data_IF_377409813172
#
_entry.id   IF_377409813172
#
_cell.length_a   1.000
_cell.length_b   1.000
_cell.length_c   1.000
_cell.angle_alpha   90.00
_cell.angle_beta   90.00
_cell.angle_gamma   90.00
#
_symmetry.space_group_name_H-M   'P 1'
#
loop_
_entity.id
_entity.type
_entity.pdbx_description
1 polymer ?
#
# COMPACT_ATOMS: atom_id res chain seq x y z
N UNK A 1 35.79 -43.92 -63.49
CA UNK A 1 34.71 -44.33 -63.12
C UNK A 1 34.55 -44.26 -61.46
N UNK A 2 34.41 -43.61 -60.68
CA UNK A 2 34.56 -43.44 -59.23
C UNK A 2 34.21 -42.27 -58.71
N UNK A 3 33.15 -41.59 -59.64
CA UNK A 3 32.64 -40.09 -58.72
C UNK A 3 31.42 -40.28 -58.00
N UNK A 4 30.68 -41.37 -58.30
CA UNK A 4 29.23 -41.62 -58.59
C UNK A 4 28.89 -42.22 -57.16
N UNK A 5 29.61 -43.17 -55.88
CA UNK A 5 29.45 -43.46 -54.55
C UNK A 5 28.99 -42.71 -53.90
N UNK A 6 29.44 -41.72 -53.76
CA UNK A 6 29.44 -40.71 -52.52
C UNK A 6 27.85 -39.98 -52.12
N UNK A 7 26.94 -40.26 -53.60
CA UNK A 7 25.77 -39.25 -53.33
C UNK A 7 24.54 -40.13 -52.74
N UNK A 8 24.39 -41.30 -52.62
CA UNK A 8 23.16 -41.92 -51.80
C UNK A 8 23.16 -42.07 -50.82
N UNK A 9 24.03 -42.33 -49.67
CA UNK A 9 24.39 -42.29 -48.32
C UNK A 9 24.22 -40.50 -47.93
N UNK A 10 24.53 -39.62 -48.11
CA UNK A 10 24.40 -38.30 -48.11
C UNK A 10 22.64 -38.01 -48.16
N UNK A 11 22.61 -38.26 -49.59
CA UNK A 11 21.32 -37.77 -49.67
C UNK A 11 20.40 -38.73 -48.99
N UNK A 12 20.14 -39.78 -48.29
CA UNK A 12 19.53 -40.39 -47.26
C UNK A 12 19.31 -39.46 -46.23
N UNK A 13 20.45 -38.82 -45.85
CA UNK A 13 20.80 -38.33 -44.35
C UNK A 13 20.22 -36.88 -44.34
N UNK A 14 19.91 -36.36 -45.64
CA UNK A 14 19.70 -35.11 -45.54
C UNK A 14 17.94 -35.57 -45.71
N UNK A 15 17.65 -36.37 -46.47
CA UNK A 15 16.40 -36.83 -46.44
C UNK A 15 15.54 -36.84 -44.67
N UNK A 16 16.28 -38.04 -43.95
CA UNK A 16 15.84 -38.25 -42.97
C UNK A 16 15.93 -36.91 -42.19
N UNK A 17 17.00 -35.99 -41.99
CA UNK A 17 16.47 -34.73 -41.05
C UNK A 17 15.58 -33.75 -41.88
N UNK A 18 15.25 -33.67 -42.67
CA UNK A 18 14.18 -33.15 -43.29
C UNK A 18 13.14 -33.56 -43.02
N UNK A 19 12.64 -34.84 -43.35
CA UNK A 19 11.40 -35.54 -42.24
C UNK A 19 11.82 -35.31 -40.99
N UNK A 20 12.63 -35.50 -40.01
CA UNK A 20 12.48 -34.82 -39.03
C UNK A 20 11.79 -33.74 -38.43
N UNK A 21 12.51 -32.81 -39.16
CA UNK A 21 12.42 -31.32 -39.47
C UNK A 21 10.81 -31.13 -39.31
N UNK A 22 10.27 -31.71 -40.83
CA UNK A 22 8.65 -31.56 -41.14
C UNK A 22 8.03 -32.36 -39.72
N UNK A 23 8.62 -33.71 -39.01
CA UNK A 23 7.41 -34.03 -38.17
C UNK A 23 7.86 -32.85 -36.97
N UNK A 24 9.03 -32.73 -36.82
CA UNK A 24 9.24 -31.49 -35.37
C UNK A 24 7.71 -30.31 -35.27
N UNK A 25 8.17 -29.50 -36.89
CA UNK A 25 7.38 -28.60 -37.25
C UNK A 25 6.19 -29.30 -37.26
N UNK A 26 5.18 -30.84 -37.33
CA UNK A 26 4.03 -30.55 -37.31
C UNK A 26 3.92 -30.62 -35.71
N UNK A 27 4.71 -31.15 -34.73
CA UNK A 27 4.24 -31.31 -33.15
C UNK A 27 4.15 -29.99 -32.78
N UNK A 28 5.32 -29.08 -33.28
CA UNK A 28 5.17 -27.54 -32.90
C UNK A 28 3.60 -26.65 -33.13
N UNK A 29 3.02 -27.20 -34.03
CA UNK A 29 1.48 -26.87 -34.99
C UNK A 29 0.69 -27.15 -34.06
N UNK A 30 0.94 -28.35 -33.71
CA UNK A 30 -0.32 -29.50 -32.63
C UNK A 30 -0.45 -28.77 -31.77
N UNK A 31 1.30 -28.39 -30.81
CA UNK A 31 1.35 -27.82 -29.45
C UNK A 31 0.41 -26.56 -29.26
N UNK A 32 0.93 -25.79 -30.36
CA UNK A 32 0.40 -24.12 -30.63
C UNK A 32 -1.28 -23.99 -30.83
N UNK A 33 -1.81 -25.20 -31.38
CA UNK A 33 -3.19 -25.22 -31.48
C UNK A 33 -3.60 -25.86 -30.05
N UNK A 34 -2.87 -26.59 -29.24
CA UNK A 34 -3.46 -26.76 -28.37
C UNK A 34 -3.53 -26.29 -27.12
N UNK A 35 -1.92 -24.80 -27.09
CA UNK A 35 -2.19 -23.91 -26.27
C UNK A 35 -3.22 -22.55 -26.53
N UNK A 36 -3.59 -22.66 -27.53
CA UNK A 36 -4.77 -21.92 -28.26
C UNK A 36 -6.10 -21.66 -27.88
N UNK A 37 -6.34 -22.83 -28.34
CA UNK A 37 -7.74 -23.65 -27.53
C UNK A 37 -7.63 -23.28 -25.62
N UNK A 38 -6.66 -23.67 -24.85
CA UNK A 38 -6.60 -23.48 -23.97
C UNK A 38 -6.86 -21.77 -23.22
N UNK A 39 -6.21 -21.06 -24.14
CA UNK A 39 -5.78 -19.14 -23.67
C UNK A 39 -7.30 -18.91 -24.51
N UNK A 40 -7.98 -19.51 -25.11
CA UNK A 40 -9.35 -19.24 -25.89
C UNK A 40 -10.54 -19.39 -24.69
N UNK A 41 -10.64 -20.42 -24.41
CA UNK A 41 -11.32 -21.66 -23.24
C UNK A 41 -10.77 -20.61 -21.77
N UNK A 42 -9.85 -19.78 -21.72
CA UNK A 42 -9.35 -19.25 -20.13
C UNK A 42 -9.94 -17.93 -20.57
N UNK A 43 -9.45 -17.32 -21.63
CA UNK A 43 -10.20 -15.84 -22.25
C UNK A 43 -11.54 -15.81 -22.09
N UNK A 44 -12.63 -17.34 -22.30
CA UNK A 44 -14.31 -17.31 -22.12
C UNK A 44 -14.67 -17.34 -20.89
N UNK A 45 -14.00 -18.25 -20.01
CA UNK A 45 -14.24 -18.04 -18.91
C UNK A 45 -13.66 -16.54 -17.96
N UNK A 46 -12.78 -15.79 -18.41
CA UNK A 46 -12.50 -14.58 -18.05
C UNK A 46 -13.62 -13.72 -18.37
N UNK A 47 -14.03 -13.51 -19.60
CA UNK A 47 -15.26 -13.10 -19.86
C UNK A 47 -16.43 -13.10 -19.19
N UNK A 48 -16.28 -14.61 -19.07
CA UNK A 48 -17.95 -14.91 -17.98
C UNK A 48 -17.93 -14.63 -16.73
N UNK A 49 -16.78 -14.73 -16.13
CA UNK A 49 -16.31 -13.89 -14.40
C UNK A 49 -16.65 -12.31 -14.63
N UNK A 50 -16.11 -11.48 -15.97
CA UNK A 50 -16.52 -10.30 -16.55
C UNK A 50 -17.96 -9.82 -16.53
N UNK A 51 -18.61 -10.56 -17.33
CA UNK A 51 -20.44 -10.96 -17.32
C UNK A 51 -20.80 -10.96 -16.32
N UNK A 52 -19.96 -11.55 -14.83
CA UNK A 52 -21.27 -12.03 -13.78
C UNK A 52 -21.51 -10.57 -13.42
N UNK A 53 -22.11 -9.71 -13.24
CA UNK A 53 -22.40 -8.80 -12.63
C UNK A 53 -22.18 -8.91 -11.61
N UNK A 54 -21.35 -7.77 -11.05
CA UNK A 54 -20.47 -7.74 -9.97
C UNK A 54 -22.31 -7.27 -8.57
N UNK A 55 -22.25 -8.52 -7.96
CA UNK A 55 -23.56 -8.49 -7.31
C UNK A 55 -23.56 -7.05 -7.06
N UNK A 56 -24.88 -6.27 -6.77
CA UNK A 56 -25.28 -4.52 -6.73
C UNK A 56 -24.63 -4.73 -4.51
N UNK A 57 -23.58 -3.71 -4.48
CA UNK A 57 -23.55 -3.65 -3.17
C UNK A 57 -24.66 -4.02 -1.88
N UNK A 58 -24.63 -5.15 -1.42
CA UNK A 58 -25.64 -5.32 -0.60
C UNK A 58 -25.45 -5.06 0.50
N UNK A 59 -26.62 -4.43 1.13
CA UNK A 59 -26.89 -3.21 2.23
C UNK A 59 -26.36 -4.30 3.34
N UNK A 60 -25.74 -3.36 4.11
CA UNK A 60 -24.51 -4.15 5.61
C UNK A 60 -25.62 -4.87 6.24
N UNK A 61 -27.27 -4.24 6.51
CA UNK A 61 -28.59 -5.28 7.10
C UNK A 61 -28.99 -6.72 6.18
N UNK A 62 -28.48 -6.08 5.02
CA UNK A 62 -29.28 -7.47 4.48
C UNK A 62 -28.00 -8.65 4.04
N UNK A 63 -26.65 -7.76 4.32
CA UNK A 63 -25.32 -9.14 4.32
C UNK A 63 -25.65 -10.15 5.82
N UNK A 64 -25.92 -9.08 6.86
CA UNK A 64 -26.03 -9.56 8.09
C UNK A 64 -26.92 -10.63 8.36
N UNK A 65 -28.81 -10.29 7.13
CA UNK A 65 -29.25 -11.72 7.27
C UNK A 65 -28.99 -12.70 6.61
N UNK A 66 -28.32 -12.69 5.55
CA UNK A 66 -27.75 -13.54 4.23
C UNK A 66 -26.57 -14.37 5.36
N UNK A 67 -26.02 -13.47 6.03
CA UNK A 67 -24.90 -14.34 6.79
C UNK A 67 -25.86 -15.11 7.97
N UNK A 68 -26.81 -14.81 8.52
CA UNK A 68 -27.54 -15.88 9.37
C UNK A 68 -28.17 -17.09 8.44
N UNK A 69 -28.56 -16.54 7.69
CA UNK A 69 -28.92 -18.34 6.98
C UNK A 69 -28.45 -19.06 6.70
N UNK A 70 -27.04 -18.42 6.00
CA UNK A 70 -25.73 -19.17 5.59
C UNK A 70 -25.43 -19.78 6.94
N UNK A 71 -25.24 -18.65 7.87
CA UNK A 71 -24.68 -19.75 9.08
C UNK A 71 -25.43 -20.90 9.49
N UNK A 72 -26.91 -20.66 9.66
CA UNK A 72 -28.22 -21.84 9.97
C UNK A 72 -27.82 -22.96 9.20
N UNK A 73 -27.44 -22.54 7.82
CA UNK A 73 -27.52 -24.11 6.98
C UNK A 73 -26.35 -24.75 7.02
N UNK A 74 -25.30 -24.37 7.16
CA UNK A 74 -23.99 -24.69 7.63
C UNK A 74 -24.24 -25.11 9.21
N UNK A 75 -24.72 -24.90 10.34
CA UNK A 75 -24.60 -25.02 11.36
C UNK A 75 -25.56 -26.03 11.49
N UNK A 76 -27.00 -26.29 10.85
CA UNK A 76 -27.69 -27.78 10.27
C UNK A 76 -26.74 -29.13 9.77
N UNK A 77 -25.82 -28.52 8.64
CA UNK A 77 -24.79 -29.39 8.33
C UNK A 77 -24.11 -29.92 9.10
N UNK A 78 -23.50 -29.06 10.02
CA UNK A 78 -22.58 -29.70 10.49
C UNK A 78 -22.80 -30.39 11.97
N UNK A 79 -24.26 -30.01 12.67
CA UNK A 79 -24.84 -30.95 13.35
C UNK A 79 -25.10 -32.02 12.82
N UNK A 80 -25.69 -32.25 11.52
CA UNK A 80 -26.26 -33.87 10.78
C UNK A 80 -25.19 -34.48 10.83
N UNK A 81 -23.66 -34.31 11.16
CA UNK A 81 -22.98 -35.03 11.31
C UNK A 81 -22.55 -36.14 11.75
N UNK A 82 -21.98 -37.12 12.03
CA UNK A 82 -21.52 -37.90 13.18
C UNK A 82 -20.33 -37.70 14.07
N UNK A 83 -19.32 -36.59 13.14
CA UNK A 83 -18.14 -36.46 13.45
C UNK A 83 -18.22 -35.46 14.83
N UNK A 84 -17.27 -35.97 16.16
CA UNK A 84 -17.40 -35.25 17.05
C UNK A 84 -16.46 -33.43 16.66
N UNK A 85 -15.37 -33.41 15.61
CA UNK A 85 -15.16 -31.95 15.11
C UNK A 85 -15.91 -31.39 14.12
N UNK A 86 -16.61 -32.02 13.37
CA UNK A 86 -18.29 -31.35 13.19
C UNK A 86 -18.60 -30.85 13.97
N UNK A 87 -19.31 -31.46 15.16
CA UNK A 87 -20.36 -31.00 16.31
C UNK A 87 -19.71 -29.89 17.08
N UNK A 88 -18.49 -29.54 16.77
CA UNK A 88 -17.69 -28.50 17.86
C UNK A 88 -17.61 -27.29 17.17
N UNK A 89 -17.79 -27.75 15.84
CA UNK A 89 -17.58 -26.36 14.57
C UNK A 89 -19.42 -26.00 14.61
N UNK A 90 -20.21 -26.88 14.61
CA UNK A 90 -21.54 -26.97 14.80
C UNK A 90 -21.38 -25.61 16.17
N UNK A 91 -21.06 -26.27 16.85
CA UNK A 91 -21.37 -24.94 18.63
C UNK A 91 -20.69 -23.71 18.21
N UNK A 92 -19.63 -23.62 17.26
CA UNK A 92 -19.06 -22.38 16.83
C UNK A 92 -19.76 -21.66 16.00
N UNK A 93 -20.80 -22.25 15.18
CA UNK A 93 -21.26 -21.54 14.21
C UNK A 93 -22.77 -21.42 15.15
N UNK A 94 -22.97 -22.28 16.10
CA UNK A 94 -24.14 -21.47 17.10
C UNK A 94 -23.72 -19.87 17.54
N UNK A 95 -22.34 -19.95 18.12
CA UNK A 95 -21.89 -18.28 18.67
C UNK A 95 -21.78 -17.37 17.49
N UNK A 96 -21.45 -18.05 16.73
CA UNK A 96 -21.32 -16.70 15.42
C UNK A 96 -22.78 -16.00 14.91
N UNK A 97 -23.56 -17.27 14.98
CA UNK A 97 -24.95 -16.79 14.72
C UNK A 97 -25.66 -15.79 15.66
N UNK A 98 -25.45 -16.37 17.08
CA UNK A 98 -26.03 -15.12 18.21
C UNK A 98 -25.01 -14.40 18.01
N UNK A 99 -23.88 -13.70 17.64
CA UNK A 99 -23.15 -12.67 17.46
C UNK A 99 -23.62 -11.53 16.01
N UNK A 100 -23.76 -12.69 15.34
CA UNK A 100 -24.65 -11.71 13.79
C UNK A 100 -26.37 -11.59 14.26
N UNK A 101 -26.70 -12.78 15.02
CA UNK A 101 -27.95 -11.37 15.59
C UNK A 101 -27.80 -10.77 16.22
N UNK A 102 -27.12 -10.30 16.87
CA UNK A 102 -26.65 -9.28 17.86
C UNK A 102 -26.17 -8.23 17.08
N UNK A 103 -25.39 -8.15 15.86
CA UNK A 103 -25.27 -6.95 15.07
C UNK A 103 -25.90 -6.62 14.33
N UNK A 104 -27.22 -7.37 14.10
CA UNK A 104 -28.39 -7.11 13.79
C UNK A 104 -29.55 -6.42 14.25
N UNK A 105 -29.23 -6.53 15.72
CA UNK A 105 -30.44 -5.66 16.85
C UNK A 105 -29.40 -4.70 16.83
N UNK A 106 -28.30 -4.68 17.11
CA UNK A 106 -27.57 -3.46 17.45
C UNK A 106 -27.85 -2.23 16.07
N UNK A 107 -27.67 -2.45 14.75
CA UNK A 107 -28.10 -1.93 13.73
C UNK A 107 -29.38 -1.18 13.82
N UNK A 108 -30.45 -1.94 14.35
CA UNK A 108 -31.53 -1.35 14.44
C UNK A 108 -31.15 -0.22 15.16
N UNK A 109 -30.33 0.06 16.07
CA UNK A 109 -30.31 1.05 17.07
C UNK A 109 -29.41 2.57 16.47
N UNK A 110 -28.86 2.37 15.42
CA UNK A 110 -27.63 3.13 14.85
C UNK A 110 -28.28 4.36 14.93
N UNK A 111 -29.37 4.69 15.09
CA UNK A 111 -29.91 6.08 14.83
C UNK A 111 -29.25 6.88 16.05
N UNK A 112 -29.05 5.98 17.88
CA UNK A 112 -28.51 5.83 18.87
C UNK A 112 -27.40 5.81 18.80
N UNK A 113 -26.00 6.21 18.92
CA UNK A 113 -24.93 6.22 19.56
C UNK A 113 -24.32 4.89 20.58
N UNK A 114 -25.02 5.52 21.79
CA UNK A 114 -25.29 5.31 22.98
C UNK A 114 -25.57 3.87 23.19
N UNK A 115 -26.97 3.97 22.63
CA UNK A 115 -27.58 2.67 22.90
C UNK A 115 -27.02 1.54 21.91
N UNK A 116 -26.45 1.73 20.67
CA UNK A 116 -25.79 1.21 19.79
C UNK A 116 -24.01 0.57 20.72
N UNK A 117 -23.43 1.35 21.58
CA UNK A 117 -22.82 1.14 21.88
C UNK A 117 -22.52 -0.22 23.57
N UNK A 118 -23.94 0.70 23.84
CA UNK A 118 -24.41 -0.42 24.91
C UNK A 118 -24.78 -1.87 24.84
N UNK A 119 -25.80 -2.13 23.43
CA UNK A 119 -26.48 -3.13 23.54
C UNK A 119 -25.03 -3.86 22.83
N UNK A 120 -24.16 -3.66 22.11
CA UNK A 120 -23.19 -4.30 21.78
C UNK A 120 -22.32 -4.67 22.93
N UNK A 121 -21.87 -3.98 23.73
CA UNK A 121 -21.03 -4.37 24.75
C UNK A 121 -22.01 -5.32 25.96
N UNK A 122 -23.09 -4.84 25.86
CA UNK A 122 -23.79 -6.31 27.22
C UNK A 122 -23.92 -7.38 26.43
N UNK A 123 -24.21 -7.38 24.90
CA UNK A 123 -24.49 -9.09 23.88
C UNK A 123 -23.09 -9.83 23.69
N UNK A 124 -21.86 -9.01 23.75
CA UNK A 124 -20.66 -9.67 23.72
C UNK A 124 -20.18 -9.79 25.02
N UNK A 125 -20.44 -9.21 26.04
CA UNK A 125 -20.48 -9.87 27.27
C UNK A 125 -20.92 -10.82 27.70
N UNK A 126 -22.36 -10.96 27.33
CA UNK A 126 -23.27 -12.34 27.36
C UNK A 126 -22.96 -13.39 26.25
N UNK A 127 -22.32 -12.82 25.24
CA UNK A 127 -21.76 -13.99 24.02
C UNK A 127 -20.35 -14.71 24.97
N UNK A 128 -19.35 -13.67 25.46
CA UNK A 128 -18.27 -14.27 26.39
C UNK A 128 -18.58 -14.94 27.63
N UNK A 129 -19.23 -14.73 28.47
CA UNK A 129 -19.79 -15.69 29.36
C UNK A 129 -20.55 -17.22 29.10
N UNK A 130 -20.97 -16.92 27.75
CA UNK A 130 -21.86 -18.27 27.61
C UNK A 130 -20.41 -19.21 26.57
N UNK A 131 -19.26 -18.39 26.22
CA UNK A 131 -18.33 -19.39 26.06
C UNK A 131 -17.61 -19.75 26.48
N UNK A 132 -17.11 -19.34 28.58
CA UNK A 132 -16.77 -19.25 29.02
C UNK A 132 -16.59 -21.44 29.56
N UNK A 133 -15.90 -21.90 29.18
CA UNK A 133 -15.86 -23.38 29.41
C UNK A 133 -16.27 -23.51 30.91
N UNK A 134 -17.55 -24.36 31.45
CA UNK A 134 -17.99 -24.73 32.72
C UNK A 134 -16.14 -25.27 33.47
N UNK A 135 -15.64 -24.58 34.21
CA UNK A 135 -14.88 -25.39 35.37
C UNK A 135 -15.44 -26.74 35.46
N UNK A 136 -14.34 -27.99 35.00
CA UNK A 136 -14.71 -29.40 35.23
C UNK A 136 -14.78 -29.22 36.69
N UNK A 137 -16.17 -30.09 37.13
CA UNK A 137 -15.88 -30.50 38.73
C UNK A 137 -14.94 -31.54 39.02
N UNK A 138 -13.76 -30.87 39.87
CA UNK A 138 -12.97 -31.61 40.39
C UNK A 138 -13.40 -32.79 40.83
N UNK A 139 -12.63 -33.87 40.12
CA UNK A 139 -12.90 -35.45 40.74
C UNK A 139 -13.21 -35.47 42.12
N UNK A 140 -14.10 -35.57 42.99
CA UNK A 140 -13.78 -36.13 44.42
C UNK A 140 -13.55 -37.32 44.28
N UNK A 141 -12.08 -37.97 44.81
CA UNK A 141 -11.69 -39.22 45.52
C UNK A 141 -12.75 -39.27 46.26
N UNK A 142 -12.88 -40.92 46.69
CA UNK A 142 -13.52 -41.40 47.57
C UNK A 142 -12.97 -41.40 48.60
N UNK A 143 -13.57 -40.91 50.17
CA UNK A 143 -13.89 -41.83 51.15
C UNK A 143 -12.41 -42.57 51.94
N UNK A 144 -11.88 -42.06 52.71
CA UNK A 144 -11.32 -42.96 53.52
C UNK A 144 -11.98 -42.21 55.32
N UNK A 145 -13.10 -42.74 55.91
CA UNK A 145 -13.21 -42.94 57.30
C UNK A 145 -13.01 -41.95 57.92
N UNK A 146 -14.00 -41.59 58.95
CA UNK A 146 -14.40 -40.33 59.83
C UNK A 146 -13.60 -40.62 61.04
N UNK A 147 -13.61 -39.81 61.56
CA UNK A 147 -13.02 -39.41 63.07
C UNK A 147 -13.76 -38.10 63.86
N UNK A 148 -15.08 -38.28 64.63
CA UNK A 148 -15.51 -36.88 65.14
C UNK A 148 -14.55 -36.58 66.51
N UNK A 149 -14.88 -35.09 66.05
CA UNK A 149 -14.72 -34.46 67.63
C UNK A 149 -13.87 -33.47 67.68
N UNK A 150 -13.92 -32.20 67.77
CA UNK A 150 -14.70 -31.44 68.72
C UNK A 150 -15.62 -30.13 68.08
N UNK A 151 -16.48 -29.35 68.23
CA UNK A 151 -16.46 -28.00 68.33
C UNK A 151 -15.60 -27.37 69.13
N UNK A 152 -14.64 -26.67 68.84
CA UNK A 152 -13.95 -25.34 69.25
C UNK A 152 -14.34 -24.58 69.40
N UNK A 153 -14.53 -23.49 69.99
CA UNK A 153 -15.28 -22.37 70.17
C UNK A 153 -14.36 -21.29 69.32
N UNK A 154 -14.62 -20.64 68.31
CA UNK A 154 -14.81 -19.54 67.72
C UNK A 154 -14.41 -18.54 68.36
N UNK A 155 -12.88 -18.19 69.18
CA UNK A 155 -12.45 -17.29 69.46
C UNK A 155 -12.66 -15.59 68.57
N UNK A 156 -12.55 -14.26 69.06
CA UNK A 156 -12.86 -13.46 68.86
C UNK A 156 -11.30 -13.09 68.12
N UNK A 157 -10.34 -14.15 67.81
CA UNK A 157 -8.96 -13.94 67.66
C UNK A 157 -9.02 -14.20 66.13
N UNK A 158 -10.08 -15.00 65.16
CA UNK A 158 -10.08 -15.64 64.18
C UNK A 158 -10.86 -14.65 62.95
N UNK A 159 -10.65 -13.00 63.34
CA UNK A 159 -11.43 -12.33 62.54
C UNK A 159 -10.49 -11.57 62.38
N UNK A 160 -8.67 -11.51 62.81
CA UNK A 160 -8.34 -10.75 62.90
C UNK A 160 -6.93 -11.27 61.63
N UNK A 161 -6.69 -12.19 61.45
CA UNK A 161 -5.96 -13.34 60.59
C UNK A 161 -6.34 -12.97 59.11
N UNK A 162 -5.74 -11.52 58.16
CA UNK A 162 -5.79 -11.77 56.66
C UNK A 162 -5.34 -12.70 56.57
N UNK A 163 -5.37 -13.91 55.79
CA UNK A 163 -5.03 -14.69 55.02
C UNK A 163 -3.80 -14.74 54.34
N UNK A 164 -2.22 -15.64 55.10
CA UNK A 164 -1.32 -16.18 54.78
C UNK A 164 -1.76 -16.63 53.05
N UNK A 165 -2.43 -17.89 52.73
CA UNK A 165 -2.46 -17.95 51.62
C UNK A 165 -3.08 -17.68 50.32
N UNK A 166 -3.56 -16.33 50.46
CA UNK A 166 -4.34 -15.85 49.11
C UNK A 166 -3.35 -14.79 48.83
N UNK A 167 -2.19 -15.19 49.08
CA UNK A 167 -0.79 -14.59 48.19
C UNK A 167 -0.69 -15.13 47.89
N UNK A 168 -0.22 -16.34 48.32
CA UNK A 168 0.87 -17.63 47.48
C UNK A 168 -0.11 -18.14 46.28
N UNK A 169 -1.42 -18.39 46.64
CA UNK A 169 -2.37 -18.72 45.08
C UNK A 169 -2.12 -17.70 44.18
N UNK A 170 -2.39 -16.56 44.13
CA UNK A 170 -1.80 -15.37 43.35
C UNK A 170 -0.82 -15.83 42.94
N UNK A 171 0.45 -15.84 43.29
CA UNK A 171 1.81 -16.20 42.70
C UNK A 171 2.22 -17.13 41.93
N UNK A 172 1.12 -18.02 42.26
CA UNK A 172 0.98 -19.99 41.66
C UNK A 172 0.47 -19.60 40.35
N UNK A 173 -0.83 -18.50 40.50
CA UNK A 173 -1.74 -18.36 39.32
C UNK A 173 -0.78 -17.23 38.50
N UNK A 174 -0.02 -16.49 38.81
CA UNK A 174 1.04 -15.54 37.97
C UNK A 174 2.08 -16.47 37.35
N UNK A 175 2.57 -17.24 37.85
CA UNK A 175 3.68 -18.20 37.77
C UNK A 175 3.15 -19.29 36.55
N UNK A 176 2.05 -19.94 36.62
CA UNK A 176 0.82 -20.65 35.79
C UNK A 176 0.51 -19.69 34.03
N UNK A 177 0.04 -18.41 34.93
CA UNK A 177 -0.02 -17.83 33.71
C UNK A 177 1.12 -17.41 32.76
N UNK A 178 2.25 -17.26 33.01
CA UNK A 178 3.74 -17.33 32.77
C UNK A 178 4.01 -18.27 32.08
N UNK A 179 4.32 -19.60 32.54
CA UNK A 179 4.18 -20.98 31.89
C UNK A 179 3.20 -21.10 31.00
N UNK A 180 1.97 -20.73 30.68
CA UNK A 180 0.87 -20.80 29.85
C UNK A 180 1.26 -19.58 28.68
N UNK A 181 1.84 -18.50 28.66
CA UNK A 181 2.63 -17.65 28.34
C UNK A 181 3.59 -18.01 27.34
N UNK A 182 4.99 -19.07 27.95
CA UNK A 182 5.89 -18.98 27.50
C UNK A 182 5.54 -20.38 26.76
N UNK A 183 4.66 -21.57 26.59
CA UNK A 183 4.28 -22.34 26.04
C UNK A 183 3.53 -21.86 24.96
N UNK A 184 2.52 -21.02 25.09
CA UNK A 184 1.76 -20.40 24.02
C UNK A 184 2.52 -19.55 23.11
N UNK A 185 3.90 -19.04 23.15
CA UNK A 185 5.21 -18.56 22.77
C UNK A 185 6.01 -19.29 22.21
N UNK A 186 6.42 -20.41 22.97
CA UNK A 186 6.76 -21.76 21.97
C UNK A 186 6.52 -22.21 20.65
N UNK A 187 4.97 -22.56 21.42
CA UNK A 187 3.62 -23.13 20.20
C UNK A 187 3.92 -22.48 18.92
N UNK A 188 3.81 -20.89 19.13
CA UNK A 188 3.96 -19.89 17.74
C UNK A 188 5.02 -20.46 17.37
N UNK A 189 6.41 -20.13 17.65
CA UNK A 189 7.98 -20.46 17.00
C UNK A 189 7.57 -21.32 16.56
N UNK A 190 7.08 -22.28 16.80
CA UNK A 190 7.36 -23.89 16.23
C UNK A 190 5.99 -23.88 15.25
N UNK A 191 4.64 -23.17 14.98
CA UNK A 191 3.73 -23.14 13.84
C UNK A 191 4.58 -22.21 13.04
N UNK A 192 5.18 -20.98 13.29
CA UNK A 192 5.92 -20.23 12.77
C UNK A 192 7.03 -20.88 11.53
N UNK A 193 8.12 -21.88 12.07
CA UNK A 193 8.76 -22.57 11.80
C UNK A 193 8.29 -23.76 10.46
N UNK A 194 6.64 -23.91 10.99
CA UNK A 194 6.16 -24.75 9.71
C UNK A 194 5.51 -24.00 8.73
N UNK A 195 5.11 -23.01 8.81
CA UNK A 195 4.79 -21.85 8.49
C UNK A 195 5.93 -21.16 6.96
N UNK A 196 6.84 -21.34 7.54
CA UNK A 196 8.59 -20.84 6.80
C UNK A 196 8.70 -21.96 6.30
N UNK A 197 8.55 -23.32 6.36
CA UNK A 197 8.76 -24.39 5.45
C UNK A 197 7.82 -24.90 4.64
N UNK A 198 6.58 -24.29 4.66
CA UNK A 198 5.61 -24.68 3.82
C UNK A 198 5.12 -23.23 3.06
N UNK A 199 5.89 -21.73 3.09
CA UNK A 199 5.78 -20.88 2.58
C UNK A 199 6.94 -21.04 1.12
N UNK A 200 7.62 -21.82 1.36
CA UNK A 200 8.55 -22.01 0.14
C UNK A 200 7.76 -22.88 -0.70
N UNK A 201 7.06 -23.25 -0.35
CA UNK A 201 5.94 -24.45 -1.33
C UNK A 201 4.64 -23.37 -1.46
N UNK A 202 4.33 -22.68 -1.01
CA UNK A 202 3.05 -21.96 -1.58
C UNK A 202 2.70 -20.51 -1.62
N UNK A 203 3.02 -19.96 -2.62
CA UNK A 203 2.65 -18.31 -2.67
C UNK A 203 1.74 -18.02 -2.39
N UNK A 204 1.33 -17.17 -1.41
CA UNK A 204 0.39 -16.59 -0.66
C UNK A 204 0.21 -16.81 0.66
N UNK A 205 1.59 -17.26 1.03
CA UNK A 205 1.34 -16.85 2.62
C UNK A 205 2.53 -16.07 3.45
N UNK A 206 3.18 -15.16 2.80
CA UNK A 206 3.45 -13.86 3.66
C UNK A 206 2.24 -13.18 4.17
N UNK A 207 0.95 -12.90 4.01
CA UNK A 207 -0.14 -12.59 5.05
C UNK A 207 -0.21 -12.57 6.36
N UNK A 208 -0.13 -14.05 6.13
CA UNK A 208 0.08 -15.00 7.63
C UNK A 208 1.31 -15.01 8.04
N UNK A 209 2.36 -14.78 7.66
CA UNK A 209 3.44 -14.53 8.51
C UNK A 209 3.75 -13.14 8.75
N UNK A 210 3.19 -12.31 8.09
CA UNK A 210 3.29 -10.53 8.38
C UNK A 210 2.05 -10.61 9.80
N UNK A 211 1.19 -10.81 9.72
CA UNK A 211 0.09 -11.28 10.77
C UNK A 211 0.52 -11.64 12.01
N UNK A 212 1.71 -12.84 12.18
CA UNK A 212 2.09 -13.14 12.87
C UNK A 212 3.30 -12.35 13.85
N UNK A 213 3.97 -12.08 12.93
CA UNK A 213 4.68 -10.81 13.34
C UNK A 213 4.19 -9.44 14.22
N UNK A 214 3.19 -9.34 13.73
CA UNK A 214 2.10 -8.04 14.49
C UNK A 214 1.31 -8.55 15.95
N UNK A 215 1.13 -9.83 15.88
CA UNK A 215 0.97 -10.52 16.66
C UNK A 215 2.28 -10.84 17.78
N UNK A 216 3.27 -10.73 17.41
CA UNK A 216 4.08 -11.17 17.91
C UNK A 216 4.82 -9.72 18.74
N UNK A 217 4.73 -8.58 18.33
CA UNK A 217 5.17 -7.56 18.48
C UNK A 217 3.74 -7.24 19.45
N UNK A 218 2.63 -7.10 19.43
CA UNK A 218 1.83 -7.14 20.21
C UNK A 218 1.88 -7.68 21.58
N UNK A 219 2.09 -8.85 21.82
CA UNK A 219 2.11 -9.59 22.83
C UNK A 219 3.90 -9.33 24.02
N UNK A 220 5.05 -8.49 23.15
CA UNK A 220 5.31 -8.19 23.26
C UNK A 220 5.21 -6.57 24.32
N UNK A 221 4.65 -5.71 23.70
CA UNK A 221 4.20 -4.59 24.04
C UNK A 221 3.12 -4.98 25.32
N UNK A 222 2.36 -6.15 25.08
CA UNK A 222 1.51 -6.45 26.49
C UNK A 222 2.45 -6.96 27.53
N UNK A 223 3.66 -7.59 27.10
CA UNK A 223 4.87 -7.56 28.35
C UNK A 223 5.31 -6.73 28.62
N UNK A 224 5.49 -5.79 27.95
CA UNK A 224 6.62 -4.19 28.66
C UNK A 224 4.89 -3.60 29.66
N UNK A 225 3.69 -3.64 29.17
CA UNK A 225 3.04 -2.95 30.09
C UNK A 225 2.66 -3.68 31.05
N UNK A 226 2.53 -4.74 30.90
CA UNK A 226 2.56 -5.58 32.49
C UNK A 226 3.87 -5.31 33.26
N UNK A 227 5.21 -5.43 32.97
CA UNK A 227 5.96 -5.19 33.74
C UNK A 227 6.55 -3.43 34.20
N UNK A 228 5.65 -2.77 33.30
CA UNK A 228 5.57 -1.32 34.32
C UNK A 228 3.99 -1.11 35.40
N UNK A 229 3.14 -1.95 34.82
CA UNK A 229 2.35 -2.27 35.81
C UNK A 229 3.20 -3.03 37.48
N UNK A 230 3.73 -3.84 37.38
CA UNK A 230 4.05 -4.65 37.99
C UNK A 230 4.86 -3.76 39.25
N UNK A 231 6.08 -3.24 37.94
CA UNK A 231 7.09 -1.75 38.71
C UNK A 231 6.03 -0.42 39.49
N UNK A 232 5.34 -0.04 39.07
CA UNK A 232 4.17 0.85 39.90
C UNK A 232 3.57 0.22 41.32
N UNK A 233 2.93 -1.22 40.78
CA UNK A 233 2.54 -1.82 42.15
C UNK A 233 3.26 -2.24 43.48
N UNK A 234 4.48 -2.46 43.10
CA UNK A 234 5.93 -2.70 43.44
C UNK A 234 6.07 -0.75 44.51
N UNK A 235 6.53 -0.30 43.47
CA UNK A 235 6.25 1.49 44.22
C UNK A 235 5.48 1.74 44.84
N UNK A 236 3.80 1.36 44.35
CA UNK A 236 2.89 1.43 45.41
C UNK A 236 2.41 0.97 46.39
N UNK A 237 3.24 -0.35 47.07
CA UNK A 237 3.37 -1.00 47.97
C UNK A 237 4.46 -0.87 48.72
N UNK A 238 5.48 -0.18 48.30
CA UNK A 238 6.71 0.53 48.86
C UNK A 238 6.46 2.16 49.63
N UNK A 239 5.54 2.84 49.04
CA UNK A 239 4.94 3.62 49.04
C UNK A 239 3.62 3.90 50.61
N UNK A 240 3.16 3.07 50.49
CA UNK A 240 2.34 2.28 51.51
C UNK A 240 2.85 1.25 52.56
N UNK A 241 4.00 1.62 52.94
CA UNK A 241 4.42 1.29 53.91
C UNK A 241 3.85 1.02 55.68
N UNK A 242 4.62 0.31 56.16
CA UNK A 242 3.69 -0.04 57.70
C UNK A 242 3.03 1.27 58.12
N UNK A 243 2.78 2.44 58.09
CA UNK A 243 1.99 3.09 58.79
C UNK A 243 0.77 3.16 58.32
N UNK A 244 0.71 2.89 57.25
CA UNK A 244 -0.88 2.76 56.38
C UNK A 244 -2.24 1.78 57.32
N UNK A 245 -1.84 1.21 58.13
CA UNK A 245 -2.49 0.28 59.15
C UNK A 245 -2.82 0.74 60.76
N UNK A 246 -2.02 1.69 61.03
CA UNK A 246 -1.96 2.36 62.47
C UNK A 246 -2.95 3.64 62.82
N UNK A 247 -3.16 3.88 61.95
CA UNK A 247 -4.56 5.25 61.81
C UNK A 247 -6.09 5.14 61.68
N UNK A 248 -6.32 3.74 62.63
CA UNK A 248 -7.80 3.52 63.26
C UNK A 248 -8.16 3.73 64.39
N UNK A 249 -7.23 3.41 65.11
CA UNK A 249 -7.56 3.68 66.70
C UNK A 249 -6.83 4.41 67.91
N UNK A 250 -7.34 5.72 68.16
CA UNK A 250 -6.85 6.06 69.22
C UNK A 250 -7.50 7.67 69.10
N UNK A 251 -8.28 7.78 70.03
CA UNK A 251 -9.42 8.91 70.29
C UNK A 251 -8.53 9.21 71.82
N UNK A 252 -7.75 10.74 71.86
CA UNK A 252 -7.96 11.24 72.93
C UNK A 252 -7.15 12.85 73.12
N UNK A 253 -7.57 13.69 73.45
CA UNK A 253 -7.32 15.21 73.08
C UNK A 253 -5.96 15.65 73.07
N UNK A 254 -5.71 16.72 71.93
CA UNK A 254 -5.07 17.29 71.94
C UNK A 254 -4.80 18.37 70.34
N UNK A 255 -6.20 19.07 70.74
CA UNK A 255 -6.25 18.95 69.20
C UNK A 255 -5.44 20.24 68.21
N UNK A 256 -4.53 21.07 68.60
CA UNK A 256 -4.43 22.56 68.28
C UNK A 256 -3.29 22.31 67.97
N UNK A 257 -2.29 21.73 68.41
CA UNK A 257 -0.61 21.59 68.18
C UNK A 257 -0.50 20.59 67.12
N UNK A 258 -0.98 19.24 67.33
CA UNK A 258 -0.75 18.48 66.18
C UNK A 258 -1.85 18.73 65.30
N UNK A 259 -2.87 19.40 65.31
CA UNK A 259 -3.41 19.96 63.39
C UNK A 259 -2.73 21.01 62.88
N UNK A 260 -2.41 21.42 63.57
CA UNK A 260 -1.47 22.99 62.86
C UNK A 260 -0.07 22.02 62.44
N UNK A 261 0.58 21.53 63.16
CA UNK A 261 1.72 20.56 62.42
C UNK A 261 1.60 19.33 61.55
N UNK A 262 0.43 18.95 61.68
CA UNK A 262 -0.01 18.13 60.48
C UNK A 262 -0.21 19.21 59.02
N UNK A 263 -1.05 20.84 59.37
CA UNK A 263 -1.33 21.34 58.33
C UNK A 263 -0.07 21.71 57.89
N UNK A 264 1.12 21.96 58.77
CA UNK A 264 2.00 22.30 58.16
C UNK A 264 3.15 21.50 57.44
N UNK A 265 2.24 20.47 58.07
CA UNK A 265 3.55 19.17 57.05
C UNK A 265 3.51 19.03 55.44
N UNK A 266 1.71 18.63 55.59
CA UNK A 266 0.85 18.79 54.20
C UNK A 266 0.99 20.07 53.93
N UNK A 267 1.09 21.57 53.98
CA UNK A 267 1.65 22.90 52.96
C UNK A 267 3.27 22.39 52.74
N UNK A 268 3.88 21.42 53.77
CA UNK A 268 5.04 21.53 53.09
C UNK A 268 5.37 20.31 52.00
N UNK A 269 4.81 19.02 52.12
CA UNK A 269 4.46 18.24 50.99
C UNK A 269 3.43 18.86 50.14
N UNK A 270 2.81 19.50 49.60
CA UNK A 270 1.67 20.26 48.76
C UNK A 270 2.84 21.34 48.49
N UNK A 271 3.72 22.07 49.05
CA UNK A 271 4.58 23.02 48.27
C UNK A 271 5.72 22.06 47.67
N UNK A 272 6.31 21.25 48.14
CA UNK A 272 7.28 19.79 47.46
C UNK A 272 6.51 19.41 46.02
N UNK A 273 5.09 18.98 46.09
CA UNK A 273 4.67 18.93 45.08
C UNK A 273 4.29 19.77 43.92
N UNK A 274 4.35 20.67 44.66
CA UNK A 274 4.05 22.05 43.25
C UNK A 274 4.95 22.70 42.95
N UNK A 275 6.10 22.52 43.25
CA UNK A 275 7.68 22.06 42.79
C UNK A 275 8.09 21.33 42.05
N UNK A 276 7.56 20.43 42.21
CA UNK A 276 8.23 18.94 41.31
C UNK A 276 7.07 19.19 40.30
N UNK A 277 5.77 19.17 40.16
CA UNK A 277 5.05 19.70 39.21
C UNK A 277 5.62 20.93 38.56
N UNK A 278 5.92 22.19 38.73
CA UNK A 278 6.72 23.15 38.11
C UNK A 278 8.29 23.13 37.47
N UNK A 279 8.41 22.29 37.78
CA UNK A 279 9.65 21.43 37.38
C UNK A 279 9.26 20.72 36.03
N UNK A 280 8.54 19.87 36.44
CA UNK A 280 8.03 18.90 35.24
C UNK A 280 7.42 19.76 33.75
N UNK A 281 6.34 21.11 34.33
CA UNK A 281 6.16 22.03 33.19
C UNK A 281 7.05 22.71 32.82
N UNK A 282 8.26 22.46 33.58
CA UNK A 282 9.78 23.50 32.92
C UNK A 282 10.08 22.39 31.81
N UNK A 283 10.20 21.11 31.86
CA UNK A 283 10.59 20.10 31.09
C UNK A 283 9.88 19.13 30.39
N UNK A 284 8.62 19.81 30.19
CA UNK A 284 7.76 19.30 29.13
C UNK A 284 7.82 20.88 28.17
N UNK A 285 7.76 21.84 28.30
CA UNK A 285 8.02 22.88 27.41
C UNK A 285 8.77 23.30 26.42
N UNK A 286 10.24 22.76 26.77
CA UNK A 286 10.95 22.15 25.45
C UNK A 286 10.56 20.91 24.55
N UNK A 287 9.88 20.04 25.12
CA UNK A 287 9.37 18.63 24.72
C UNK A 287 8.22 19.23 23.38
N UNK A 288 7.80 20.38 24.07
CA UNK A 288 6.33 20.61 22.75
C UNK A 288 7.31 21.43 21.82
N UNK A 289 8.26 22.05 22.04
CA UNK A 289 9.22 22.54 20.80
C UNK A 289 9.33 22.18 19.88
N UNK A 290 10.13 20.60 20.64
CA UNK A 290 10.52 19.67 19.63
C UNK A 290 9.65 19.37 19.09
N UNK A 291 8.73 18.51 20.27
CA UNK A 291 7.56 18.36 18.70
C UNK A 291 7.07 19.20 17.98
N UNK A 292 7.09 20.63 17.74
CA UNK A 292 6.57 21.62 16.53
C UNK A 292 7.50 21.56 16.08
N UNK A 293 8.88 21.31 15.88
CA UNK A 293 10.17 21.20 15.39
C UNK A 293 9.90 20.09 14.16
N UNK A 294 9.77 18.72 14.62
CA UNK A 294 9.47 17.54 14.52
C UNK A 294 8.19 18.16 13.41
N UNK A 295 6.88 18.52 13.52
CA UNK A 295 6.07 18.43 12.88
C UNK A 295 6.28 19.67 11.29
N UNK A 296 7.30 20.45 11.83
CA UNK A 296 7.45 21.45 10.68
C UNK A 296 8.33 20.52 10.08
N UNK A 297 9.52 19.58 10.61
CA UNK A 297 10.40 18.63 9.35
C UNK A 297 9.05 17.61 8.97
N UNK A 298 8.10 17.29 9.05
CA UNK A 298 7.42 16.74 8.57
C UNK A 298 6.30 17.80 7.47
N UNK A 299 6.00 18.15 7.47
CA UNK A 299 5.39 19.23 6.57
C UNK A 299 6.22 19.21 5.66
N UNK A 300 7.44 19.51 5.77
CA UNK A 300 8.48 19.82 4.74
C UNK A 300 8.84 18.43 4.19
N UNK A 301 8.96 17.34 4.53
CA UNK A 301 9.36 16.37 3.85
C UNK A 301 7.64 15.71 3.45
N UNK A 302 6.48 15.97 3.93
CA UNK A 302 5.22 15.64 2.78
C UNK A 302 5.31 16.59 1.44
N UNK A 303 5.51 17.91 1.87
CA UNK A 303 5.78 18.57 0.61
C UNK A 303 7.15 18.57 -0.60
N UNK A 304 8.00 18.35 -0.22
CA UNK A 304 8.99 17.57 -1.00
C UNK A 304 8.45 16.50 -1.76
N UNK A 305 8.23 15.67 -1.33
CA UNK A 305 7.08 14.05 -1.90
C UNK A 305 5.93 14.29 -2.38
N UNK A 306 4.83 15.26 -2.24
CA UNK A 306 4.31 15.62 -3.44
C UNK A 306 4.85 16.97 -4.01
N UNK A 307 6.26 17.08 -4.28
CA UNK A 307 6.95 17.94 -5.68
C UNK A 307 7.77 16.61 -6.46
N UNK A 308 8.10 15.70 -5.41
CA UNK A 308 8.63 14.73 -6.35
C UNK A 308 7.89 14.04 -7.15
N UNK A 309 6.38 13.23 -6.52
CA UNK A 309 5.20 12.90 -7.42
C UNK A 309 4.69 13.68 -8.63
N UNK A 310 5.16 15.03 -8.19
CA UNK A 310 4.63 15.73 -9.72
C UNK A 310 5.64 15.40 -10.56
N UNK A 311 6.87 15.38 -10.37
CA UNK A 311 8.04 15.62 -11.33
C UNK A 311 7.74 13.61 -11.62
N UNK A 312 7.77 12.69 -11.11
CA UNK A 312 7.59 11.46 -11.35
C UNK A 312 6.49 11.82 -12.40
N UNK A 313 5.36 11.73 -12.48
CA UNK A 313 3.71 11.75 -13.14
C UNK A 313 4.55 12.92 -14.57
N UNK A 314 5.18 13.74 -14.48
CA UNK A 314 5.98 14.33 -15.94
C UNK A 314 6.75 13.67 -16.24
N UNK A 315 7.39 13.19 -15.92
CA UNK A 315 8.26 11.90 -16.38
C UNK A 315 8.02 10.69 -16.97
N UNK A 316 6.66 10.31 -15.99
CA UNK A 316 5.99 9.47 -16.43
C UNK A 316 5.42 9.69 -17.93
N UNK A 317 4.63 10.98 -18.24
CA UNK A 317 3.89 11.58 -19.33
C UNK A 317 4.97 11.53 -20.25
N UNK A 318 6.13 12.10 -20.07
CA UNK A 318 7.39 12.23 -21.12
C UNK A 318 7.61 10.93 -21.68
N UNK A 319 7.60 9.81 -20.92
CA UNK A 319 7.83 8.78 -21.43
C UNK A 319 7.49 7.89 -22.20
N UNK A 320 5.69 8.09 -21.78
CA UNK A 320 4.70 7.65 -22.76
C UNK A 320 4.61 8.29 -23.62
N UNK A 321 4.82 9.58 -23.98
CA UNK A 321 4.79 10.18 -24.96
C UNK A 321 6.24 9.68 -26.13
N UNK A 322 7.50 9.26 -25.63
CA UNK A 322 8.57 9.28 -26.29
C UNK A 322 8.44 7.79 -26.82
N UNK A 323 8.00 6.90 -25.88
CA UNK A 323 6.88 5.52 -26.46
C UNK A 323 6.19 5.73 -27.73
N UNK A 324 4.98 6.38 -27.71
CA UNK A 324 4.51 6.64 -28.68
C UNK A 324 4.84 7.17 -29.90
N UNK A 325 5.73 8.47 -29.59
CA UNK A 325 6.61 8.67 -30.94
C UNK A 325 7.56 7.61 -31.82
N UNK A 326 8.04 7.05 -30.51
CA UNK A 326 9.05 5.33 -30.81
C UNK A 326 8.21 4.54 -31.98
N UNK A 327 7.13 4.02 -31.20
CA UNK A 327 5.80 3.15 -32.03
C UNK A 327 6.04 3.22 -33.46
N UNK A 328 5.23 5.35 -33.79
CA UNK A 328 4.61 5.79 -34.70
C UNK A 328 5.93 5.50 -35.48
N UNK A 329 7.12 5.94 -34.92
CA UNK A 329 8.26 5.74 -35.90
C UNK A 329 8.82 4.30 -37.16
N UNK A 330 8.61 3.83 -35.45
CA UNK A 330 8.76 2.32 -35.89
C UNK A 330 7.69 1.85 -37.21
N UNK A 331 5.91 1.77 -36.77
CA UNK A 331 5.41 1.90 -37.85
C UNK A 331 5.80 2.49 -39.28
N UNK A 332 6.44 3.45 -39.26
CA UNK A 332 6.43 4.04 -40.18
C UNK A 332 7.78 3.60 -41.36
N UNK A 333 8.46 2.83 -40.51
CA UNK A 333 9.81 2.15 -41.33
C UNK A 333 9.44 0.57 -41.83
N UNK A 334 8.63 0.21 -40.80
CA UNK A 334 7.73 -1.12 -41.57
C UNK A 334 6.74 -1.17 -42.72
N UNK A 335 6.13 0.01 -43.04
CA UNK A 335 5.55 0.50 -44.09
C UNK A 335 6.64 0.74 -45.01
N UNK A 336 7.76 1.40 -44.63
CA UNK A 336 8.80 2.06 -46.06
C UNK A 336 9.47 0.50 -46.38
N UNK A 337 9.71 -0.30 -45.71
CA UNK A 337 10.57 -1.91 -45.55
C UNK A 337 9.53 -2.39 -46.65
N UNK A 338 7.72 -2.54 -46.09
CA UNK A 338 7.38 -3.20 -46.90
C UNK A 338 7.39 -2.67 -48.03
N UNK A 339 6.98 -1.57 -48.68
CA UNK A 339 6.91 -0.80 -50.06
C UNK A 339 8.35 -0.83 -50.55
N UNK A 340 9.51 -1.30 -49.78
CA UNK A 340 10.85 -1.98 -50.35
C UNK A 340 10.91 -3.39 -50.61
N UNK A 341 10.19 -4.21 -50.23
CA UNK A 341 10.36 -5.73 -50.45
C UNK A 341 9.12 -5.99 -51.12
N UNK A 342 7.98 -5.52 -51.32
CA UNK A 342 6.94 -5.57 -52.35
C UNK A 342 7.20 -5.31 -53.59
N UNK A 343 8.52 -4.85 -54.02
CA UNK A 343 8.84 -4.19 -55.33
C UNK A 343 8.12 -2.92 -56.05
N UNK A 344 7.50 -2.18 -55.05
CA UNK A 344 7.51 -0.81 -55.21
C UNK A 344 8.73 -0.15 -54.86
N UNK A 345 9.70 -0.82 -55.19
CA UNK A 345 10.75 0.30 -55.62
C UNK A 345 10.41 1.38 -56.12
N UNK A 346 10.16 2.49 -55.36
CA UNK A 346 10.04 3.79 -56.38
C UNK A 346 8.86 4.05 -57.49
N UNK A 347 7.64 3.27 -56.77
CA UNK A 347 6.46 3.64 -58.37
C UNK A 347 6.90 4.26 -59.53
N UNK A 348 7.12 3.83 -60.60
CA UNK A 348 7.43 4.87 -61.70
C UNK A 348 6.88 6.54 -61.95
N UNK A 349 5.78 6.92 -61.63
CA UNK A 349 5.63 8.21 -61.21
C UNK A 349 6.27 8.90 -60.07
N UNK A 350 6.88 8.52 -59.22
CA UNK A 350 7.87 8.91 -58.08
C UNK A 350 9.17 8.86 -58.59
N UNK A 351 9.38 8.67 -59.44
CA UNK A 351 10.82 8.62 -60.43
C UNK A 351 10.69 9.57 -61.23
N UNK A 352 10.17 9.56 -61.74
CA UNK A 352 9.68 10.48 -62.63
C UNK A 352 9.09 12.27 -62.05
N UNK A 353 8.71 12.10 -60.95
CA UNK A 353 8.64 13.06 -60.22
C UNK A 353 9.84 14.12 -60.20
N UNK A 354 10.62 13.03 -59.29
CA UNK A 354 12.06 13.30 -58.79
C UNK A 354 13.34 13.43 -59.97
N UNK A 355 12.75 12.91 -61.20
CA UNK A 355 13.55 13.91 -62.34
C UNK A 355 12.80 14.73 -63.12
N UNK A 356 11.56 15.18 -62.44
CA UNK A 356 11.28 16.73 -63.38
C UNK A 356 11.76 17.89 -62.26
N UNK A 357 11.61 17.01 -60.59
CA UNK A 357 11.96 17.95 -59.77
C UNK A 357 13.41 18.18 -59.91
N UNK A 358 14.43 17.44 -60.37
CA UNK A 358 15.77 17.56 -60.34
C UNK A 358 16.16 18.64 -61.61
N UNK A 359 15.39 18.28 -62.41
CA UNK A 359 15.81 19.32 -63.48
C UNK A 359 14.99 20.44 -63.56
N UNK A 360 13.77 20.89 -62.65
CA UNK A 360 13.50 21.85 -61.83
C UNK A 360 14.90 22.75 -61.19
N UNK A 361 15.49 21.78 -60.29
CA UNK A 361 16.60 22.38 -59.66
C UNK A 361 17.68 22.99 -60.44
N UNK A 362 17.84 22.24 -60.96
CA UNK A 362 19.49 22.05 -62.32
C UNK A 362 18.85 23.51 -62.77
N UNK A 363 17.52 23.91 -63.54
CA UNK A 363 17.82 24.81 -64.10
C UNK A 363 17.79 26.61 -63.17
N UNK A 364 17.18 25.91 -61.99
CA UNK A 364 17.12 26.65 -61.29
C UNK A 364 18.77 27.21 -60.60
N UNK A 365 19.26 26.34 -60.32
CA UNK A 365 20.82 26.18 -60.56
C UNK A 365 21.71 27.71 -61.64
N UNK A 366 21.15 26.80 -62.56
CA UNK A 366 22.35 27.66 -63.81
C UNK A 366 21.29 28.94 -63.68
N UNK A 367 20.28 29.22 -63.20
CA UNK A 367 19.61 30.49 -63.33
C UNK A 367 20.20 31.37 -62.33
N UNK A 368 20.48 30.92 -60.85
CA UNK A 368 21.17 31.11 -60.15
C UNK A 368 22.71 31.71 -60.49
N UNK A 369 23.68 31.17 -61.24
CA UNK A 369 24.34 31.39 -61.28
C UNK A 369 24.90 32.32 -62.38
N UNK A 370 23.81 32.32 -63.61
CA UNK A 370 23.95 33.67 -64.40
C UNK A 370 23.88 34.53 -63.73
N UNK A 371 22.81 34.62 -62.41
CA UNK A 371 22.69 36.19 -62.09
C UNK A 371 23.82 36.33 -61.25
N UNK A 372 24.58 35.50 -60.45
CA UNK A 372 25.44 35.54 -59.78
C UNK A 372 26.69 36.18 -60.76
N UNK A 373 26.86 35.77 -62.03
CA UNK A 373 28.03 36.47 -63.17
C UNK A 373 27.45 37.29 -63.62
N UNK A 374 26.61 37.92 -63.40
CA UNK A 374 25.74 39.09 -63.65
C UNK A 374 26.11 39.94 -62.59
N UNK A 375 25.96 40.06 -61.36
CA UNK A 375 26.72 40.46 -60.09
C UNK A 375 27.64 40.59 -60.44
N UNK A 376 28.47 39.82 -60.34
CA UNK A 376 30.14 39.94 -60.39
C UNK A 376 30.47 41.21 -61.23
N UNK A 377 29.97 41.03 -62.75
CA UNK A 377 30.09 42.10 -63.59
C UNK A 377 29.52 43.75 -63.61
N UNK A 378 28.74 43.72 -62.60
CA UNK A 378 27.93 45.17 -61.90
C UNK A 378 29.11 45.27 -60.55
N UNK A 379 29.11 44.21 -60.14
CA UNK A 379 30.31 44.69 -58.74
C UNK A 379 31.79 45.17 -59.34
N UNK A 380 32.44 44.15 -60.79
CA UNK A 380 33.44 44.97 -61.08
C UNK A 380 33.63 46.21 -61.80
N UNK A 381 32.18 46.71 -62.40
CA UNK A 381 32.06 47.95 -63.01
C UNK A 381 31.85 48.63 -62.18
N UNK A 382 31.70 48.68 -60.78
CA UNK A 382 31.14 49.70 -60.35
C UNK A 382 32.47 49.85 -59.02
N UNK A 383 33.78 48.51 -59.15
CA UNK A 383 34.76 48.82 -58.61
C UNK A 383 35.92 49.42 -59.55
N UNK A 384 35.52 49.23 -60.91
CA UNK A 384 35.99 50.32 -61.47
C UNK A 384 36.01 51.66 -61.51
N UNK A 385 34.86 51.88 -61.65
CA UNK A 385 34.41 53.65 -61.36
C UNK A 385 34.74 53.99 -59.79
N UNK A 386 34.64 53.45 -58.54
CA UNK A 386 34.92 54.00 -57.63
C UNK A 386 36.77 53.86 -57.34
N UNK A 387 37.10 52.72 -58.74
CA UNK A 387 39.06 53.34 -59.04
C UNK A 387 38.93 54.17 -59.59
N UNK A 388 38.60 55.03 -60.52
CA UNK A 388 38.49 55.77 -60.94
C UNK A 388 38.20 56.89 -60.43
N UNK A 389 37.00 57.21 -59.41
CA UNK A 389 36.86 58.44 -58.28
C UNK A 389 37.68 58.67 -57.55
N UNK A 390 39.15 56.91 -57.17
CA UNK A 390 39.81 57.05 -55.83
C UNK A 390 41.07 57.71 -56.88
N UNK A 391 41.18 57.69 -57.98
CA UNK A 391 42.02 57.91 -58.97
C UNK A 391 42.38 59.82 -59.22
N UNK A 392 41.22 60.41 -59.30
CA UNK A 392 40.69 61.64 -59.37
C UNK A 392 40.22 62.12 -58.03
N UNK A 393 41.95 62.50 -57.54
CA UNK A 393 41.89 62.81 -56.41
C UNK A 393 41.37 64.56 -55.85
N UNK A 394 41.31 65.11 -54.65
CA UNK A 394 40.16 65.94 -54.27
C UNK A 394 40.89 67.46 -54.76
N UNK A 395 39.25 68.14 -54.57
CA UNK A 395 37.74 68.73 -54.06
C UNK A 395 37.72 70.28 -54.99
N UNK A 396 36.86 70.87 -54.85
CA UNK A 396 35.89 71.24 -53.68
C UNK A 396 34.76 70.96 -53.51
N UNK A 397 33.78 70.85 -52.33
CA UNK A 397 32.33 71.28 -51.92
C UNK A 397 30.95 71.83 -52.55
N UNK A 398 30.40 71.59 -52.41
CA UNK A 398 28.63 71.58 -52.37
C UNK A 398 28.11 71.10 -53.80
N UNK A 399 26.81 70.20 -53.67
CA UNK A 399 25.73 71.06 -53.06
C UNK A 399 24.73 69.44 -52.64
N UNK A 400 24.14 69.79 -51.64
CA UNK A 400 22.86 68.75 -51.21
C UNK A 400 21.74 68.60 -52.62
N UNK A 401 21.61 66.98 -52.54
CA UNK A 401 19.96 66.67 -53.10
C UNK A 401 19.73 65.51 -52.50
N UNK A 402 19.11 65.37 -51.54
CA UNK A 402 17.74 64.49 -51.47
C UNK A 402 18.07 62.82 -51.44
N UNK A 403 17.77 62.39 -50.17
CA UNK A 403 17.21 61.08 -49.88
C UNK A 403 16.26 60.36 -50.46
N UNK A 404 15.97 59.62 -51.34
CA UNK A 404 14.71 59.11 -51.86
C UNK A 404 14.48 57.90 -50.34
N UNK A 405 13.15 57.40 -50.36
CA UNK A 405 12.76 57.02 -49.01
C UNK A 405 12.80 55.65 -48.64
N UNK A 406 12.26 55.57 -47.62
CA UNK A 406 12.10 54.10 -46.63
C UNK A 406 11.06 53.67 -47.56
N UNK A 407 10.90 52.48 -48.36
CA UNK A 407 10.13 51.91 -48.39
C UNK A 407 10.30 50.14 -48.73
N UNK A 408 10.41 49.82 -47.35
CA UNK A 408 8.96 48.60 -47.69
C UNK A 408 9.30 47.54 -47.92
N UNK A 409 9.60 46.42 -47.22
CA UNK A 409 9.59 44.97 -47.64
C UNK A 409 9.69 44.32 -46.03
N UNK A 410 8.83 45.08 -45.08
CA UNK A 410 8.16 43.87 -44.03
C UNK A 410 6.65 43.27 -44.66
N UNK A 411 6.42 41.70 -44.70
CA UNK A 411 5.77 41.47 -44.93
C UNK A 411 4.89 40.58 -46.39
N UNK A 412 5.37 39.53 -46.67
CA UNK A 412 4.35 38.63 -46.69
C UNK A 412 4.98 37.65 -46.61
N UNK A 413 4.59 36.41 -45.51
CA UNK A 413 4.12 35.16 -45.46
C UNK A 413 3.46 34.65 -44.20
N UNK A 414 2.31 35.53 -43.70
CA UNK A 414 1.04 35.54 -43.19
C UNK A 414 -0.09 35.53 -43.83
N UNK A 415 -0.80 34.05 -44.43
CA UNK A 415 -1.77 33.96 -44.64
C UNK A 415 -2.29 32.69 -44.56
N UNK A 416 -2.99 32.27 -43.27
CA UNK A 416 -4.29 31.58 -42.96
C UNK A 416 -4.26 31.47 -41.56
N UNK A 417 -5.25 32.68 -40.87
CA UNK A 417 -6.65 32.50 -41.60
C UNK A 417 -7.46 31.41 -40.13
N UNK A 418 -7.54 32.35 -38.99
CA UNK A 418 -8.33 31.49 -37.97
C UNK A 418 -10.08 32.01 -38.52
N UNK A 419 -11.00 31.33 -38.37
CA UNK A 419 -12.44 31.81 -38.09
C UNK A 419 -12.76 31.03 -37.15
N UNK A 420 -13.30 32.08 -36.13
CA UNK A 420 -14.78 31.93 -35.18
C UNK A 420 -14.87 30.54 -34.44
N UNK A 421 -15.04 31.49 -33.24
CA UNK A 421 -16.30 30.69 -32.11
C UNK A 421 -17.26 30.14 -32.38
N UNK A 422 -17.67 28.99 -31.86
CA UNK A 422 -19.69 28.51 -31.45
C UNK A 422 -19.32 27.40 -30.45
N UNK A 423 -19.63 27.78 -29.49
CA UNK A 423 -21.01 27.18 -28.75
C UNK A 423 -20.73 25.56 -28.22
N UNK A 424 -20.64 24.98 -26.96
CA UNK A 424 -21.10 24.31 -26.50
C UNK A 424 -22.81 23.88 -26.64
N UNK A 425 -22.73 22.74 -26.51
CA UNK A 425 -24.08 22.07 -26.36
C UNK A 425 -24.14 21.33 -25.00
N UNK A 426 -24.40 21.04 -24.38
CA UNK A 426 -25.44 20.28 -23.42
C UNK A 426 -24.78 19.92 -21.84
N UNK A 427 -24.54 20.14 -21.21
CA UNK A 427 -24.82 19.35 -19.98
C UNK A 427 -26.19 20.09 -19.19
N UNK A 428 -26.97 19.14 -19.62
CA UNK A 428 -28.53 18.89 -18.74
C UNK A 428 -28.89 17.47 -18.83
#
# INVERSE_FOLDING_TARGET
MEAWQIGLPAFLVVLELALLGLVASILLVFRGSALERRVRALRRKLKALAQAETPEPVGYDQYLRDGVLRNRELMEQARASDDEAEKRVAELLAFREKFLELELEAVDLEANPVAFQDRLAAGLCELVEAMRPEAAPAETEPEAEAETEQLEEITEEDLAGGEPGQRDTREEEIRHLKDVINNQHDAMRALRAQLEERAVDTEGMEPLLEQLDAFEQQSEELERCLKVLEAENERLRQQAGPDGAAAADEGSGEGGELQISGLKSMVGSQQETILGLRKMVQELVPEADKAQELEATMDSIQRTNQELSSCVAVLEDENAMLRAELESVAAQLEVQEKDVEAGQGVAPPAIEALEIKVQELEALVEFKDATIEELEKQYADLEERYAALSQAGPAPEAENVQAPPAQAQTEELSAAGAPAAETDPSST
#
